data_IF_569584362690
#
_entry.id   IF_569584362690
#
_cell.length_a   1.000
_cell.length_b   1.000
_cell.length_c   1.000
_cell.angle_alpha   90.00
_cell.angle_beta   90.00
_cell.angle_gamma   90.00
#
_symmetry.space_group_name_H-M   'P 1'
#
loop_
_entity.id
_entity.type
_entity.pdbx_description
1 polymer ?
#
# COMPACT_ATOMS: atom_id res chain seq x y z
N UNK A 1 -14.76 3.23 51.46
CA UNK A 1 -13.58 2.11 50.54
C UNK A 1 -13.79 3.26 49.19
N UNK A 2 -12.39 3.65 48.86
CA UNK A 2 -12.48 4.55 48.04
C UNK A 2 -12.60 3.97 46.34
N UNK A 3 -13.24 4.44 45.93
CA UNK A 3 -13.80 4.05 44.54
C UNK A 3 -13.02 4.32 43.23
N UNK A 4 -12.01 3.23 42.94
CA UNK A 4 -11.16 2.82 41.96
C UNK A 4 -11.91 3.37 40.99
N UNK A 5 -11.83 4.69 40.10
CA UNK A 5 -12.89 5.22 38.90
C UNK A 5 -12.01 4.13 37.39
N UNK A 6 -11.01 3.18 37.70
CA UNK A 6 -10.13 2.63 36.69
C UNK A 6 -11.49 1.40 36.67
N UNK A 7 -12.05 0.47 37.47
CA UNK A 7 -12.84 -0.43 37.11
C UNK A 7 -11.65 -1.80 37.14
N UNK A 8 -10.99 -1.95 37.02
CA UNK A 8 -10.08 -3.28 37.26
C UNK A 8 -10.67 -4.08 38.23
N UNK A 9 -11.22 -5.61 37.70
CA UNK A 9 -11.13 -6.47 38.47
C UNK A 9 -9.82 -7.08 38.86
N UNK A 10 -9.53 -7.03 40.24
CA UNK A 10 -7.84 -7.31 40.80
C UNK A 10 -8.08 -8.74 40.77
N UNK A 11 -9.23 -9.34 40.70
CA UNK A 11 -9.25 -11.05 40.57
C UNK A 11 -9.03 -11.35 38.57
N UNK A 12 -8.45 -11.64 37.84
CA UNK A 12 -8.52 -11.87 36.65
C UNK A 12 -9.37 -12.80 35.83
N UNK A 13 -9.76 -12.50 34.95
CA UNK A 13 -11.03 -13.52 34.68
C UNK A 13 -10.34 -15.30 34.61
N UNK A 14 -8.35 -14.94 33.76
CA UNK A 14 -8.08 -16.66 33.40
C UNK A 14 -7.39 -17.14 34.89
N UNK A 15 -7.43 -16.79 35.83
CA UNK A 15 -7.22 -17.43 37.53
C UNK A 15 -7.67 -19.03 37.62
N UNK A 16 -8.97 -19.19 37.13
CA UNK A 16 -8.99 -20.72 37.55
C UNK A 16 -9.22 -21.16 36.07
N UNK A 17 -8.22 -20.71 34.80
CA UNK A 17 -8.16 -21.55 33.83
C UNK A 17 -6.79 -22.40 33.51
N UNK A 18 -6.55 -23.73 34.15
CA UNK A 18 -5.24 -24.10 34.68
C UNK A 18 -4.77 -24.79 33.18
N UNK A 19 -5.26 -24.37 31.97
CA UNK A 19 -4.55 -24.80 30.64
C UNK A 19 -4.47 -23.40 30.31
N UNK A 20 -4.26 -21.80 30.80
CA UNK A 20 -4.23 -20.60 29.97
C UNK A 20 -3.09 -20.14 30.75
N UNK A 21 -1.98 -20.50 29.71
CA UNK A 21 -0.94 -19.02 30.08
C UNK A 21 -1.11 -18.18 29.32
N UNK A 22 -1.52 -17.02 29.71
CA UNK A 22 -2.01 -15.96 29.77
C UNK A 22 -0.56 -14.69 28.90
N UNK A 23 0.50 -15.24 29.01
CA UNK A 23 1.73 -14.79 28.75
C UNK A 23 1.67 -15.18 27.19
N UNK A 24 1.30 -16.31 26.94
CA UNK A 24 1.20 -16.87 25.43
C UNK A 24 -0.37 -16.26 24.76
N UNK A 25 -0.72 -15.01 24.89
CA UNK A 25 -2.19 -15.11 24.60
C UNK A 25 -1.58 -13.61 24.04
N UNK A 26 -0.76 -13.05 24.92
CA UNK A 26 0.15 -11.61 23.74
C UNK A 26 0.63 -11.77 22.82
N UNK A 27 0.05 -11.70 21.18
CA UNK A 27 0.77 -11.85 20.35
C UNK A 27 1.41 -10.49 19.76
N UNK A 28 2.59 -10.63 18.97
CA UNK A 28 3.10 -9.87 18.51
C UNK A 28 2.09 -8.64 17.49
N UNK A 29 2.80 -7.42 17.80
CA UNK A 29 1.43 -6.74 16.98
C UNK A 29 2.99 -5.30 16.37
N UNK A 30 3.01 -5.49 14.95
CA UNK A 30 3.76 -4.71 14.32
C UNK A 30 3.41 -2.87 14.31
N UNK A 31 1.95 -2.68 14.23
CA UNK A 31 1.65 -1.60 14.40
C UNK A 31 2.17 -0.61 15.69
N UNK A 32 1.46 -1.46 16.72
CA UNK A 32 1.76 -0.95 17.94
C UNK A 32 3.37 -0.94 19.31
N UNK A 33 3.77 -1.90 18.58
CA UNK A 33 5.28 -2.25 19.26
C UNK A 33 6.28 -2.09 18.85
N UNK A 34 5.96 -2.44 17.13
CA UNK A 34 7.46 -1.62 16.30
C UNK A 34 7.28 -0.71 15.89
N UNK A 35 6.22 -0.11 15.14
CA UNK A 35 6.14 1.69 14.75
C UNK A 35 5.88 2.54 15.37
N UNK A 36 4.62 2.25 16.21
CA UNK A 36 4.29 3.34 17.21
C UNK A 36 5.44 3.14 18.03
N UNK A 37 5.93 2.15 18.79
CA UNK A 37 6.90 1.86 19.80
C UNK A 37 8.51 2.42 19.36
N UNK A 38 8.67 1.34 19.14
CA UNK A 38 10.43 1.24 17.93
C UNK A 38 10.63 2.71 17.91
N UNK A 39 10.19 2.66 16.10
CA UNK A 39 10.51 3.48 15.44
C UNK A 39 9.96 4.40 15.87
N UNK A 40 9.08 5.01 16.41
CA UNK A 40 8.68 6.15 17.80
C UNK A 40 10.12 6.68 18.35
N UNK A 41 10.67 5.69 19.39
CA UNK A 41 11.64 6.05 20.31
C UNK A 41 13.02 6.51 19.24
N UNK A 42 13.33 5.30 18.43
CA UNK A 42 14.53 5.49 17.52
C UNK A 42 14.24 7.30 16.94
N UNK A 43 13.21 7.18 16.29
CA UNK A 43 13.26 8.94 15.47
C UNK A 43 13.92 10.06 16.73
N UNK A 44 13.14 9.85 17.54
CA UNK A 44 13.50 11.19 19.19
C UNK A 44 14.75 10.71 19.53
N UNK A 45 15.62 9.36 19.12
CA UNK A 45 17.17 9.51 19.64
C UNK A 45 17.78 9.87 18.34
N UNK A 46 17.20 9.98 16.99
CA UNK A 46 18.03 10.31 16.23
C UNK A 46 17.87 12.11 16.13
N UNK A 47 16.61 12.26 16.43
CA UNK A 47 16.50 13.83 16.79
C UNK A 47 17.25 14.70 17.96
N UNK A 48 17.39 13.79 18.90
CA UNK A 48 18.74 14.16 20.22
C UNK A 48 19.99 14.11 19.91
N UNK A 49 20.60 13.17 18.48
CA UNK A 49 21.43 13.13 18.29
C UNK A 49 22.37 13.92 17.35
N UNK A 50 21.26 14.48 16.58
CA UNK A 50 21.85 15.44 15.33
C UNK A 50 20.94 16.81 15.29
N UNK A 51 19.94 16.94 16.36
CA UNK A 51 19.01 18.02 16.48
C UNK A 51 17.59 17.59 15.14
N UNK A 52 16.90 18.42 15.50
CA UNK A 52 15.53 18.03 14.65
C UNK A 52 15.68 19.08 13.14
N UNK A 53 16.42 20.36 13.45
CA UNK A 53 16.49 21.00 12.35
C UNK A 53 17.34 20.21 10.86
N UNK A 54 18.45 19.41 12.05
CA UNK A 54 19.24 18.57 10.63
C UNK A 54 18.79 18.04 10.55
N UNK A 55 18.26 16.85 11.40
CA UNK A 55 17.59 15.80 10.54
C UNK A 55 15.66 16.18 9.23
N UNK A 56 15.35 17.28 9.88
CA UNK A 56 14.76 18.08 9.20
C UNK A 56 15.73 18.41 7.56
N UNK A 57 16.26 18.93 8.00
CA UNK A 57 17.17 19.30 6.15
C UNK A 57 17.26 18.16 5.95
N UNK A 58 18.13 17.14 6.60
CA UNK A 58 18.33 16.03 5.83
C UNK A 58 17.09 14.94 5.02
N UNK A 59 16.02 15.13 5.71
CA UNK A 59 15.24 14.62 4.99
C UNK A 59 14.96 15.36 3.70
N UNK A 60 14.37 16.48 3.76
CA UNK A 60 14.15 17.61 2.60
C UNK A 60 15.32 17.53 1.26
N UNK A 61 16.49 17.25 1.57
CA UNK A 61 17.80 17.12 0.77
C UNK A 61 17.78 15.94 0.09
N UNK A 62 16.92 14.79 0.48
CA UNK A 62 16.49 13.57 -0.27
C UNK A 62 15.83 13.87 -1.50
N UNK A 63 16.50 13.59 -2.54
CA UNK A 63 15.76 13.35 -4.35
C UNK A 63 14.36 12.16 -3.61
N UNK A 64 13.46 13.05 -4.45
CA UNK A 64 12.42 11.73 -4.82
C UNK A 64 12.47 10.70 -5.57
N UNK A 65 11.59 9.52 -4.66
CA UNK A 65 11.99 8.24 -4.92
C UNK A 65 10.85 7.69 -5.64
N UNK A 66 10.90 6.59 -5.92
CA UNK A 66 9.57 5.69 -6.66
C UNK A 66 9.06 5.17 -5.31
N UNK A 67 7.88 5.00 -4.74
CA UNK A 67 7.39 4.38 -3.35
C UNK A 67 7.85 4.84 -2.34
N UNK A 68 8.25 6.47 -1.82
CA UNK A 68 8.48 6.84 -0.84
C UNK A 68 8.13 8.06 -0.40
N UNK A 69 7.53 8.33 0.41
CA UNK A 69 6.85 9.93 0.57
C UNK A 69 8.68 11.27 0.75
N UNK A 70 8.28 12.00 0.22
CA UNK A 70 9.27 13.00 0.05
C UNK A 70 8.54 14.39 1.15
N UNK A 71 9.39 14.25 2.18
CA UNK A 71 9.23 15.15 3.24
C UNK A 71 9.64 16.63 3.07
N UNK A 72 8.78 17.52 2.49
CA UNK A 72 9.39 18.20 2.05
C UNK A 72 9.29 19.66 2.96
N UNK A 73 8.78 19.26 4.06
CA UNK A 73 8.59 20.57 5.36
C UNK A 73 9.05 19.65 6.70
N UNK A 74 10.23 19.02 6.53
CA UNK A 74 10.41 17.42 7.49
C UNK A 74 9.32 17.00 8.26
N UNK A 75 9.48 16.53 9.55
CA UNK A 75 8.81 16.08 10.40
C UNK A 75 8.53 16.69 11.69
N UNK A 76 9.58 17.68 11.92
CA UNK A 76 9.10 18.51 13.61
C UNK A 76 7.94 18.95 13.32
N UNK A 77 7.46 19.74 12.51
CA UNK A 77 6.28 20.63 12.54
C UNK A 77 4.53 19.36 12.52
N UNK A 78 5.13 17.97 12.19
CA UNK A 78 3.93 17.22 12.52
C UNK A 78 3.45 17.15 13.80
N UNK A 79 2.32 17.66 14.51
CA UNK A 79 1.96 17.51 15.89
C UNK A 79 1.45 16.12 15.96
N UNK A 80 0.84 15.47 15.04
CA UNK A 80 1.08 14.00 14.85
C UNK A 80 1.64 13.22 13.97
N UNK A 81 2.74 12.56 14.23
CA UNK A 81 2.91 11.36 13.31
C UNK A 81 2.41 10.12 12.99
N UNK A 82 1.62 10.31 12.42
CA UNK A 82 0.52 8.47 11.83
C UNK A 82 1.26 7.57 11.52
N UNK A 83 1.08 6.20 11.76
CA UNK A 83 1.11 4.53 11.55
C UNK A 83 1.61 4.73 9.85
N UNK A 84 0.99 5.78 8.86
CA UNK A 84 1.56 5.59 7.49
C UNK A 84 2.93 6.42 7.40
N UNK A 85 2.94 7.67 8.29
CA UNK A 85 4.24 8.37 8.18
C UNK A 85 5.40 8.06 8.62
N UNK A 86 5.07 7.10 9.76
CA UNK A 86 5.93 6.26 10.18
C UNK A 86 6.65 5.14 9.18
N UNK A 87 5.94 4.25 8.84
CA UNK A 87 6.05 3.83 7.88
C UNK A 87 7.02 4.20 6.81
N UNK A 88 6.86 5.23 6.38
CA UNK A 88 7.57 5.93 5.00
C UNK A 88 8.90 6.52 5.44
N UNK A 89 8.52 7.20 6.72
CA UNK A 89 10.12 7.43 7.51
C UNK A 89 11.24 6.24 7.58
N UNK A 90 10.53 5.03 8.02
CA UNK A 90 11.03 3.90 8.01
C UNK A 90 12.14 3.75 7.15
N UNK A 91 11.85 3.97 5.86
CA UNK A 91 12.22 3.49 4.39
C UNK A 91 13.35 4.18 4.33
N UNK A 92 13.44 5.74 4.66
CA UNK A 92 14.61 6.62 4.38
C UNK A 92 15.31 6.69 5.32
N UNK A 93 15.35 6.44 6.66
CA UNK A 93 15.85 6.68 7.94
C UNK A 93 17.42 6.57 7.99
N UNK A 94 17.53 5.80 7.16
CA UNK A 94 19.44 5.22 7.47
C UNK A 94 19.59 6.45 6.53
N UNK A 95 19.58 6.45 5.13
CA UNK A 95 19.78 7.68 4.17
C UNK A 95 20.17 9.00 4.94
N UNK A 96 19.17 9.16 5.93
CA UNK A 96 19.59 10.41 6.65
C UNK A 96 20.48 10.35 7.71
N UNK A 97 21.32 9.09 8.26
CA UNK A 97 22.01 9.06 9.24
C UNK A 97 23.77 8.73 8.54
N UNK A 98 23.97 8.59 7.44
CA UNK A 98 25.11 8.19 6.98
C UNK A 98 26.02 9.87 6.96
N UNK A 99 26.99 9.79 7.46
CA UNK A 99 27.78 11.16 7.75
C UNK A 99 27.27 11.75 8.70
N UNK A 100 26.25 11.59 9.75
CA UNK A 100 26.32 12.58 10.74
C UNK A 100 26.48 11.85 11.85
N UNK A 101 26.02 10.40 11.68
CA UNK A 101 26.33 9.43 13.08
C UNK A 101 27.27 8.35 12.62
N UNK A 102 28.13 7.89 14.32
CA UNK A 102 29.17 7.45 13.66
C UNK A 102 28.10 5.81 13.23
N UNK A 103 29.09 4.72 12.66
CA UNK A 103 28.95 3.31 11.84
C UNK A 103 27.83 2.83 12.94
N UNK A 104 27.98 2.79 14.21
CA UNK A 104 27.90 1.36 15.05
C UNK A 104 26.27 2.24 15.54
N UNK A 105 26.25 3.48 15.88
CA UNK A 105 24.65 3.97 15.62
C UNK A 105 23.45 3.55 14.25
N UNK A 106 24.94 3.78 13.19
CA UNK A 106 23.86 3.24 11.89
C UNK A 106 23.49 2.15 11.76
N UNK A 107 24.61 0.95 12.28
CA UNK A 107 23.92 -0.70 12.33
C UNK A 107 23.35 -0.81 13.69
N UNK A 108 22.91 -0.34 14.57
CA UNK A 108 21.43 -0.38 15.55
C UNK A 108 20.70 0.12 14.54
N UNK A 109 20.21 1.12 14.29
CA UNK A 109 19.03 1.41 13.50
C UNK A 109 18.96 0.74 12.49
N UNK A 110 19.87 0.17 11.73
CA UNK A 110 19.92 -0.81 10.47
C UNK A 110 18.58 -1.93 11.01
N UNK A 111 19.45 -2.61 11.94
CA UNK A 111 19.11 -3.68 12.73
C UNK A 111 17.98 -3.91 13.15
N UNK A 112 17.08 -2.38 13.45
CA UNK A 112 15.71 -2.58 13.81
C UNK A 112 14.81 -2.37 12.78
N UNK A 113 15.64 -1.56 11.76
CA UNK A 113 14.40 -1.76 10.38
C UNK A 113 14.59 -3.30 9.20
N UNK A 114 15.76 -3.44 9.93
CA UNK A 114 15.82 -4.76 9.26
C UNK A 114 14.68 -5.96 10.06
N UNK A 115 14.90 -6.11 11.42
CA UNK A 115 14.04 -6.81 12.47
C UNK A 115 12.22 -6.44 12.21
N UNK A 116 12.20 -5.25 11.45
CA UNK A 116 11.09 -5.05 11.26
C UNK A 116 10.22 -5.15 9.94
N UNK A 117 11.12 -5.54 9.20
CA UNK A 117 10.61 -5.71 7.77
C UNK A 117 10.75 -7.17 7.69
N UNK A 118 11.25 -8.24 8.43
CA UNK A 118 10.87 -9.21 8.55
C UNK A 118 9.98 -9.84 9.38
N UNK A 119 9.42 -9.11 10.48
CA UNK A 119 8.25 -9.39 11.08
C UNK A 119 7.34 -9.37 10.44
N UNK A 120 7.57 -8.34 9.47
CA UNK A 120 6.02 -8.22 8.22
C UNK A 120 5.89 -9.08 7.12
N UNK A 121 7.08 -10.48 7.24
CA UNK A 121 6.82 -11.07 5.78
C UNK A 121 5.61 -12.09 6.01
N UNK A 122 4.77 -12.86 4.92
CA UNK A 122 3.67 -13.05 4.73
C UNK A 122 3.98 -15.02 5.28
N UNK A 123 5.31 -15.33 5.19
CA UNK A 123 5.83 -16.46 5.19
C UNK A 123 7.56 -16.80 5.98
N UNK A 124 7.48 -17.35 6.82
CA UNK A 124 8.86 -17.73 7.09
C UNK A 124 9.12 -18.85 7.17
N UNK A 125 10.69 -18.98 7.20
CA UNK A 125 11.31 -20.56 7.36
C UNK A 125 12.21 -20.05 7.97
N UNK A 126 13.10 -21.57 8.59
CA UNK A 126 14.41 -21.28 9.30
C UNK A 126 15.25 -20.01 8.91
N UNK A 127 15.34 -20.04 7.33
CA UNK A 127 16.58 -19.12 7.10
C UNK A 127 15.69 -17.34 7.53
N UNK A 128 14.81 -16.80 7.22
CA UNK A 128 14.19 -15.89 7.78
C UNK A 128 14.23 -15.83 8.99
N UNK A 129 14.09 -16.50 9.78
CA UNK A 129 14.08 -16.47 11.19
C UNK A 129 15.37 -16.12 11.93
N UNK A 130 16.05 -16.87 11.13
CA UNK A 130 17.83 -16.85 11.79
C UNK A 130 17.75 -15.19 11.09
N UNK A 131 17.79 -14.85 10.15
CA UNK A 131 17.92 -13.28 9.50
C UNK A 131 17.14 -12.47 10.79
N UNK A 132 16.25 -13.06 11.32
CA UNK A 132 15.15 -11.90 12.25
C UNK A 132 16.29 -11.99 13.48
N UNK A 133 16.86 -13.12 14.27
CA UNK A 133 17.42 -13.15 14.87
C UNK A 133 19.01 -12.78 14.66
N UNK A 134 19.77 -12.60 14.01
CA UNK A 134 20.91 -11.75 13.35
C UNK A 134 20.69 -10.33 13.58
N UNK A 135 19.86 -9.70 13.00
CA UNK A 135 18.92 -8.67 13.53
C UNK A 135 18.77 -7.99 14.48
N UNK A 136 18.33 -9.11 15.19
CA UNK A 136 17.97 -8.82 16.75
C UNK A 136 19.41 -8.79 17.63
N UNK A 137 20.46 -9.63 17.44
CA UNK A 137 21.96 -9.65 17.90
C UNK A 137 22.70 -8.64 17.43
N UNK A 138 22.56 -8.15 16.43
CA UNK A 138 23.39 -7.06 15.82
C UNK A 138 23.08 -5.78 16.59
N UNK A 139 21.33 -5.70 16.74
CA UNK A 139 21.18 -4.26 17.93
C UNK A 139 21.58 -4.42 18.67
N UNK A 140 21.42 -5.89 19.86
CA UNK A 140 22.03 -5.65 21.05
C UNK A 140 23.64 -5.83 21.19
N UNK A 141 24.55 -5.77 20.05
CA UNK A 141 25.89 -5.69 19.94
C UNK A 141 25.96 -3.90 19.31
N UNK A 142 25.08 -3.53 18.96
CA UNK A 142 25.51 -1.99 18.74
C UNK A 142 24.61 -0.78 19.70
N UNK A 143 23.68 -1.41 20.19
CA UNK A 143 22.81 -0.31 21.17
C UNK A 143 23.73 0.23 22.06
N UNK A 144 24.76 -0.02 22.79
CA UNK A 144 25.49 1.17 23.70
C UNK A 144 25.95 1.98 23.11
N UNK A 145 25.94 2.21 21.75
CA UNK A 145 26.81 3.29 20.77
C UNK A 145 25.62 4.61 21.62
N UNK A 146 24.26 4.26 21.51
CA UNK A 146 23.02 5.13 22.02
C UNK A 146 22.86 5.58 23.63
N UNK A 147 23.49 4.87 24.97
CA UNK A 147 23.93 5.20 26.00
C UNK A 147 25.14 5.73 25.97
N UNK A 148 26.30 5.24 25.62
CA UNK A 148 27.73 6.49 25.42
C UNK A 148 26.92 7.60 24.84
N UNK A 149 26.61 7.50 23.95
CA UNK A 149 25.66 9.03 23.33
C UNK A 149 24.84 9.71 24.00
N UNK A 150 24.49 9.60 25.94
CA UNK A 150 23.88 10.22 26.74
C UNK A 150 22.18 10.07 25.83
N UNK A 151 21.96 9.66 24.90
CA UNK A 151 20.70 9.92 24.58
C UNK A 151 19.36 9.19 25.25
N UNK A 152 19.85 7.89 26.27
CA UNK A 152 19.61 7.45 26.82
C UNK A 152 20.34 6.35 28.26
N UNK A 153 19.69 6.15 29.41
CA UNK A 153 20.38 6.02 30.57
C UNK A 153 20.29 4.03 30.08
N UNK A 154 18.86 3.35 29.73
CA UNK A 154 18.91 2.04 29.82
C UNK A 154 17.87 2.05 28.61
N UNK A 155 17.68 0.43 28.19
CA UNK A 155 16.56 0.00 27.16
C UNK A 155 15.73 -0.33 28.16
N UNK A 156 15.01 -0.27 29.31
CA UNK A 156 14.20 -0.64 29.98
C UNK A 156 12.92 -0.23 29.62
N UNK A 157 12.28 -0.42 28.27
CA UNK A 157 11.42 0.04 27.32
C UNK A 157 10.45 -1.65 27.48
N UNK A 158 9.18 -1.65 27.58
CA UNK A 158 8.40 -3.20 27.19
C UNK A 158 8.75 -3.11 25.79
N UNK A 159 8.32 -1.83 24.66
CA UNK A 159 8.33 -2.40 23.87
C UNK A 159 9.68 -3.03 22.90
N UNK A 160 11.01 -2.92 23.37
CA UNK A 160 11.73 -3.18 22.79
C UNK A 160 12.42 -4.62 24.07
N UNK A 161 11.70 -4.70 25.34
CA UNK A 161 11.81 -6.56 25.34
C UNK A 161 11.18 -7.11 24.92
N UNK A 162 9.69 -6.35 24.03
CA UNK A 162 8.91 -7.34 23.26
C UNK A 162 9.39 -8.43 22.17
N UNK A 163 10.98 -7.37 21.51
CA UNK A 163 11.31 -8.27 20.32
C UNK A 163 11.33 -9.74 20.82
N UNK A 164 12.30 -9.70 21.90
CA UNK A 164 12.47 -11.44 22.14
C UNK A 164 11.49 -12.21 22.27
N UNK A 165 10.40 -11.89 22.05
CA UNK A 165 9.21 -12.48 21.72
C UNK A 165 8.27 -13.09 20.70
N UNK A 166 9.10 -11.61 19.65
CA UNK A 166 8.65 -12.30 18.17
C UNK A 166 9.08 -13.47 17.33
N UNK A 167 10.28 -14.34 17.41
CA UNK A 167 10.31 -15.45 17.03
C UNK A 167 9.47 -16.48 17.60
N UNK A 168 9.33 -16.44 18.81
CA UNK A 168 8.90 -17.69 19.43
C UNK A 168 7.57 -17.60 18.85
N UNK A 169 6.87 -16.60 18.93
CA UNK A 169 5.32 -16.09 18.73
C UNK A 169 5.37 -16.44 17.33
N UNK A 170 6.15 -16.34 16.60
CA UNK A 170 6.34 -16.54 15.00
C UNK A 170 6.02 -18.06 14.38
N UNK A 171 7.01 -18.88 15.28
CA UNK A 171 6.77 -20.31 15.51
C UNK A 171 5.47 -20.94 16.30
N UNK A 172 5.06 -20.33 17.09
CA UNK A 172 3.83 -20.93 17.68
C UNK A 172 2.36 -20.50 16.76
N UNK A 173 2.40 -19.25 16.45
CA UNK A 173 0.96 -18.52 16.05
C UNK A 173 0.89 -17.81 14.95
N UNK A 174 1.97 -18.12 14.02
CA UNK A 174 2.31 -18.04 12.38
C UNK A 174 2.58 -16.76 12.17
N UNK A 175 2.75 -16.10 10.97
CA UNK A 175 3.23 -14.66 10.57
C UNK A 175 2.22 -13.53 11.57
N UNK A 176 3.05 -12.71 11.53
CA UNK A 176 2.32 -10.99 12.42
C UNK A 176 0.76 -10.76 12.10
N UNK A 177 0.73 -11.10 10.44
CA UNK A 177 -0.24 -10.30 9.65
C UNK A 177 -1.59 -11.07 10.11
N UNK A 178 -1.68 -12.05 10.57
CA UNK A 178 -2.65 -12.76 11.84
C UNK A 178 -2.88 -12.44 12.68
N UNK A 179 -2.65 -11.85 13.45
CA UNK A 179 -2.30 -11.12 14.80
C UNK A 179 -2.37 -9.55 14.91
N UNK A 180 -2.17 -8.77 13.78
CA UNK A 180 -1.48 -7.67 14.05
C UNK A 180 -2.92 -6.59 14.03
N UNK A 181 -3.17 -5.79 14.85
CA UNK A 181 -4.61 -4.81 15.55
C UNK A 181 -4.42 -4.01 14.07
N UNK A 182 -3.79 -3.66 13.62
CA UNK A 182 -4.35 -3.10 12.20
C UNK A 182 -6.05 -3.13 11.98
N UNK A 183 -6.06 -4.57 11.60
CA UNK A 183 -7.34 -4.85 10.96
C UNK A 183 -8.27 -4.21 12.43
N UNK A 184 -8.14 -4.74 13.51
CA UNK A 184 -9.43 -4.57 14.20
C UNK A 184 -9.01 -2.77 14.45
N UNK A 185 -8.12 -1.63 14.24
CA UNK A 185 -8.70 -0.45 14.64
C UNK A 185 -9.41 -0.15 12.93
N UNK A 186 -9.24 -0.68 11.92
CA UNK A 186 -10.46 -0.04 10.95
C UNK A 186 -11.60 -0.80 11.29
N UNK A 187 -11.82 -2.06 11.77
CA UNK A 187 -12.95 -2.60 12.54
C UNK A 187 -13.65 -1.34 12.78
N UNK A 188 -12.71 -0.61 14.19
CA UNK A 188 -13.32 0.05 15.12
C UNK A 188 -13.59 1.71 14.48
N UNK A 189 -13.20 2.13 13.30
CA UNK A 189 -13.59 3.55 12.77
C UNK A 189 -14.96 3.02 11.99
N UNK A 190 -15.26 2.22 11.83
CA UNK A 190 -16.08 1.35 11.40
C UNK A 190 -17.57 1.37 11.99
N UNK A 191 -16.93 0.46 12.61
CA UNK A 191 -18.39 -0.27 13.90
C UNK A 191 -18.59 0.91 14.40
N UNK A 192 -17.73 1.57 15.44
CA UNK A 192 -17.83 2.98 16.45
C UNK A 192 -17.69 3.60 15.88
N UNK A 193 -16.76 4.30 15.50
CA UNK A 193 -16.70 5.86 14.79
C UNK A 193 -17.43 6.31 13.51
N UNK A 194 -17.70 5.35 13.22
CA UNK A 194 -18.68 6.46 11.82
C UNK A 194 -20.17 6.48 12.23
N UNK A 195 -20.51 4.76 13.18
CA UNK A 195 -22.07 4.91 14.23
C UNK A 195 -21.44 6.14 15.01
N UNK A 196 -21.18 6.76 15.24
CA UNK A 196 -21.51 7.68 16.34
C UNK A 196 -21.22 9.01 16.32
N UNK A 197 -20.68 9.30 14.74
CA UNK A 197 -20.44 10.06 13.91
C UNK A 197 -22.16 10.41 13.22
N UNK A 198 -22.20 9.50 12.70
CA UNK A 198 -23.74 9.72 12.57
C UNK A 198 -24.92 9.62 13.55
N UNK A 199 -24.63 9.49 15.16
CA UNK A 199 -25.64 9.89 15.95
C UNK A 199 -25.55 11.21 16.18
N UNK A 200 -26.69 11.37 17.18
CA UNK A 200 -27.12 12.68 17.58
C UNK A 200 -26.09 13.21 19.16
N UNK A 201 -25.00 12.12 19.33
CA UNK A 201 -24.53 11.90 20.70
C UNK A 201 -25.41 12.47 21.93
N UNK A 202 -26.55 11.92 22.13
CA UNK A 202 -27.47 11.53 23.13
C UNK A 202 -27.90 10.09 23.08
N UNK A 203 -27.66 9.57 24.44
CA UNK A 203 -27.68 7.96 24.31
C UNK A 203 -27.65 7.40 23.06
N UNK A 204 -26.27 7.70 22.64
CA UNK A 204 -25.46 6.87 21.28
C UNK A 204 -25.82 5.38 21.37
N UNK A 205 -25.42 4.76 21.80
CA UNK A 205 -25.22 3.06 21.62
C UNK A 205 -26.39 2.46 21.49
N UNK A 206 -27.73 2.84 21.44
CA UNK A 206 -28.84 2.35 20.13
C UNK A 206 -29.04 2.71 19.41
N UNK A 207 -28.08 4.13 18.95
CA UNK A 207 -28.15 4.72 17.72
C UNK A 207 -27.27 3.97 16.84
N UNK A 208 -25.87 4.01 17.39
CA UNK A 208 -24.61 2.86 16.63
C UNK A 208 -24.95 1.74 16.25
N UNK A 209 -25.79 0.65 17.03
CA UNK A 209 -26.18 -0.11 16.87
C UNK A 209 -27.30 -0.54 15.77
N UNK A 210 -28.45 0.60 15.63
CA UNK A 210 -29.64 0.99 14.37
C UNK A 210 -28.47 0.99 13.17
N UNK A 211 -27.74 2.12 13.54
CA UNK A 211 -27.05 2.38 12.03
C UNK A 211 -26.25 1.41 11.67
N UNK A 212 -25.19 0.41 12.37
CA UNK A 212 -24.39 -1.03 11.89
C UNK A 212 -25.39 -1.77 11.70
N UNK A 213 -26.81 -2.05 12.12
CA UNK A 213 -27.46 -2.97 11.54
C UNK A 213 -28.15 -2.47 9.98
N UNK A 214 -28.31 -1.04 9.79
CA UNK A 214 -28.27 -0.60 8.38
C UNK A 214 -27.43 -0.73 7.49
N UNK A 215 -26.30 -0.55 7.62
CA UNK A 215 -25.09 -1.05 7.03
C UNK A 215 -24.85 -2.14 6.45
N UNK A 216 -25.12 -3.18 7.57
CA UNK A 216 -25.29 -4.73 7.11
C UNK A 216 -26.50 -5.24 6.38
N UNK A 217 -27.49 -4.74 6.30
CA UNK A 217 -28.74 -4.57 5.42
C UNK A 217 -28.03 -4.08 3.88
N UNK A 218 -27.94 -3.35 4.60
CA UNK A 218 -27.76 -2.63 2.52
C UNK A 218 -26.21 -3.60 2.43
N UNK A 219 -25.15 -3.55 2.59
CA UNK A 219 -24.46 -4.66 2.22
C UNK A 219 -24.33 -6.12 1.49
N UNK A 220 -25.66 -6.44 2.35
CA UNK A 220 -26.28 -7.94 2.00
C UNK A 220 -27.15 -7.61 1.11
N UNK A 221 -28.12 -6.33 0.56
CA UNK A 221 -28.60 -6.05 -0.56
C UNK A 221 -27.61 -6.25 -1.49
N UNK A 222 -26.33 -5.25 -1.44
CA UNK A 222 -25.51 -4.78 -2.69
C UNK A 222 -25.10 -6.40 -2.79
N UNK A 223 -24.30 -7.24 -1.96
CA UNK A 223 -24.25 -8.62 -2.30
C UNK A 223 -25.15 -9.50 -3.29
N UNK A 224 -26.50 -9.67 -2.74
CA UNK A 224 -27.37 -10.53 -3.21
C UNK A 224 -27.71 -9.73 -4.81
N UNK A 225 -27.65 -8.52 -5.21
CA UNK A 225 -27.72 -7.35 -6.37
C UNK A 225 -26.47 -7.89 -7.21
N UNK A 226 -25.35 -8.28 -6.86
CA UNK A 226 -24.01 -8.53 -7.95
C UNK A 226 -23.81 -9.91 -8.08
N UNK A 227 -24.69 -10.77 -7.22
CA UNK A 227 -24.64 -12.51 -7.70
C UNK A 227 -25.84 -12.49 -7.99
N UNK A 228 -27.18 -11.92 -7.89
CA UNK A 228 -28.17 -11.80 -8.96
C UNK A 228 -27.46 -11.39 -10.31
N UNK A 229 -27.05 -10.53 -10.39
CA UNK A 229 -26.53 -10.10 -11.87
C UNK A 229 -25.19 -10.99 -12.73
N UNK A 230 -24.79 -11.80 -11.54
CA UNK A 230 -23.79 -12.87 -11.62
C UNK A 230 -24.76 -14.34 -12.42
N UNK A 231 -25.76 -14.91 -12.15
CA UNK A 231 -26.11 -15.66 -12.41
C UNK A 231 -27.05 -15.22 -14.04
N UNK A 232 -27.50 -13.87 -13.69
CA UNK A 232 -28.29 -13.05 -15.25
C UNK A 232 -27.29 -13.64 -16.30
N UNK A 233 -25.75 -13.27 -16.21
CA UNK A 233 -25.01 -13.35 -16.87
C UNK A 233 -24.33 -14.87 -17.51
N UNK A 234 -24.75 -15.83 -16.18
CA UNK A 234 -24.15 -17.02 -16.98
C UNK A 234 -25.14 -18.14 -17.32
N UNK A 235 -26.75 -17.73 -17.02
CA UNK A 235 -27.94 -18.04 -17.75
C UNK A 235 -28.16 -17.90 -19.43
N UNK A 236 -27.32 -16.40 -19.38
CA UNK A 236 -26.98 -15.70 -20.71
C UNK A 236 -26.20 -16.43 -21.80
N UNK A 237 -25.27 -17.10 -20.99
CA UNK A 237 -23.92 -17.84 -22.11
C UNK A 237 -24.41 -18.97 -22.08
N UNK A 238 -25.40 -19.59 -21.19
CA UNK A 238 -25.50 -21.14 -21.35
C UNK A 238 -26.95 -21.24 -22.60
N UNK A 239 -27.35 -19.98 -23.00
CA UNK A 239 -28.20 -20.16 -24.27
C UNK A 239 -27.48 -19.42 -25.66
N UNK A 240 -26.38 -19.20 -25.83
CA UNK A 240 -25.29 -19.53 -26.67
C UNK A 240 -25.35 -21.04 -27.20
N UNK A 241 -25.67 -20.66 -28.64
CA UNK A 241 -25.76 -22.22 -29.13
C UNK A 241 -24.48 -22.24 -29.59
N UNK A 242 -24.24 -23.79 -29.23
CA UNK A 242 -23.16 -24.45 -29.46
C UNK A 242 -22.80 -24.77 -30.99
N UNK A 243 -22.66 -24.00 -31.85
CA UNK A 243 -21.98 -24.23 -32.96
C UNK A 243 -21.40 -25.78 -32.88
N UNK A 244 -22.05 -26.81 -33.76
CA UNK A 244 -21.76 -28.12 -33.73
C UNK A 244 -21.58 -27.96 -35.54
N UNK A 245 -20.07 -27.82 -35.71
CA UNK A 245 -19.83 -27.85 -37.38
C UNK A 245 -20.18 -29.52 -37.84
N UNK A 246 -21.24 -29.72 -38.12
CA UNK A 246 -21.37 -30.79 -39.18
C UNK A 246 -21.65 -30.53 -40.45
N UNK A 247 -20.59 -30.94 -41.41
CA UNK A 247 -20.20 -30.98 -42.97
C UNK A 247 -21.28 -31.95 -43.98
N UNK A 248 -21.54 -30.43 -44.80
CA UNK A 248 -22.76 -30.74 -45.82
C UNK A 248 -23.93 -29.98 -46.29
N UNK A 249 -24.05 -29.57 -46.83
CA UNK A 249 -24.88 -29.43 -47.96
C UNK A 249 -26.48 -28.32 -47.79
N UNK A 250 -26.24 -26.95 -48.27
CA UNK A 250 -27.52 -26.28 -48.85
C UNK A 250 -28.63 -25.71 -48.53
N UNK A 251 -28.73 -24.60 -48.36
CA UNK A 251 -29.62 -23.42 -48.67
C UNK A 251 -31.39 -23.17 -48.56
N UNK A 252 -31.93 -22.23 -48.14
CA UNK A 252 -32.13 -21.68 -48.01
C UNK A 252 -32.88 -20.23 -46.98
N UNK A 253 -32.33 -18.77 -47.91
CA UNK A 253 -32.50 -17.60 -46.68
C UNK A 253 -33.77 -17.57 -45.93
N UNK A 254 -33.55 -16.42 -44.71
CA UNK A 254 -34.20 -14.77 -44.88
C UNK A 254 -33.33 -14.16 -44.36
N UNK A 255 -33.24 -13.05 -44.86
CA UNK A 255 -32.45 -11.34 -44.10
C UNK A 255 -33.17 -10.98 -43.08
N UNK A 256 -32.69 -10.94 -41.58
CA UNK A 256 -32.92 -9.42 -41.09
C UNK A 256 -31.66 -8.79 -40.54
N UNK A 257 -31.81 -7.35 -40.44
CA UNK A 257 -30.36 -7.06 -40.24
C UNK A 257 -30.07 -6.22 -38.52
N UNK A 258 -28.62 -6.95 -38.45
CA UNK A 258 -27.68 -6.06 -37.31
C UNK A 258 -28.48 -5.23 -36.31
N UNK A 259 -27.93 -6.05 -35.20
CA UNK A 259 -27.91 -4.91 -34.10
C UNK A 259 -26.17 -5.28 -33.49
N UNK A 260 -24.99 -4.54 -33.69
CA UNK A 260 -23.58 -5.42 -33.28
C UNK A 260 -23.76 -5.14 -31.53
N UNK A 261 -23.28 -6.04 -31.38
CA UNK A 261 -22.99 -6.42 -29.34
C UNK A 261 -21.50 -5.81 -29.68
N UNK A 262 -21.60 -4.54 -28.73
CA UNK A 262 -20.09 -3.94 -28.63
C UNK A 262 -19.89 -4.65 -27.42
N UNK A 263 -18.07 -4.89 -27.00
CA UNK A 263 -17.63 -5.99 -26.00
C UNK A 263 -17.24 -4.83 -25.38
N UNK A 264 -18.00 -5.43 -23.95
CA UNK A 264 -17.83 -5.13 -22.69
C UNK A 264 -16.56 -4.75 -22.00
N UNK A 265 -16.49 -3.20 -22.04
CA UNK A 265 -15.46 -2.83 -21.60
C UNK A 265 -14.98 -3.02 -20.45
N UNK A 266 -13.51 -3.90 -20.60
CA UNK A 266 -13.04 -3.76 -18.60
C UNK A 266 -12.75 -2.17 -18.30
N UNK A 267 -12.88 -1.68 -17.10
CA UNK A 267 -13.24 -0.57 -16.48
C UNK A 267 -11.52 -0.41 -15.68
N UNK A 268 -10.58 -0.62 -16.36
CA UNK A 268 -9.15 -0.23 -16.23
C UNK A 268 -8.81 0.93 -15.06
N UNK A 269 -9.96 1.80 -15.22
CA UNK A 269 -10.20 2.88 -14.12
C UNK A 269 -9.64 4.01 -14.56
N UNK A 270 -8.83 4.28 -15.67
CA UNK A 270 -8.56 5.05 -16.76
C UNK A 270 -9.50 6.50 -16.67
N UNK A 271 -9.18 7.43 -16.59
CA UNK A 271 -9.99 8.69 -16.94
C UNK A 271 -9.13 9.80 -17.73
N UNK A 272 -9.25 9.83 -18.77
CA UNK A 272 -8.30 10.78 -19.70
C UNK A 272 -9.21 12.26 -20.03
N UNK A 273 -8.81 13.18 -20.48
CA UNK A 273 -9.86 13.91 -21.11
C UNK A 273 -10.65 13.51 -22.40
N UNK A 274 -11.65 14.47 -22.68
CA UNK A 274 -12.25 14.21 -23.74
C UNK A 274 -11.48 15.07 -25.28
N UNK A 275 -10.65 15.33 -24.54
CA UNK A 275 -9.68 15.80 -26.01
C UNK A 275 -8.31 15.66 -26.12
N UNK A 276 -7.65 15.26 -26.71
CA UNK A 276 -6.19 15.56 -26.67
C UNK A 276 -5.68 16.66 -26.44
N UNK A 277 -4.95 17.16 -25.70
CA UNK A 277 -3.88 18.31 -25.76
C UNK A 277 -3.09 18.16 -27.19
N UNK A 278 -2.41 17.33 -27.26
CA UNK A 278 -1.81 17.08 -28.41
C UNK A 278 -2.34 16.29 -29.64
N UNK A 279 -2.89 16.95 -30.65
CA UNK A 279 -3.55 15.10 -31.48
C UNK A 279 -2.77 15.69 -32.26
N UNK A 280 -2.35 14.57 -33.32
CA UNK A 280 -1.79 13.76 -34.32
C UNK A 280 -0.59 14.35 -34.53
N UNK A 281 -0.02 14.23 -32.93
CA UNK A 281 1.62 14.26 -33.32
C UNK A 281 2.52 12.81 -33.70
N UNK A 282 3.55 13.40 -34.39
CA UNK A 282 4.12 12.42 -35.15
C UNK A 282 5.07 12.15 -34.00
N UNK A 283 5.16 10.47 -33.85
CA UNK A 283 5.80 9.82 -33.02
C UNK A 283 7.31 10.03 -33.11
N UNK A 284 7.72 10.23 -34.00
CA UNK A 284 9.52 10.40 -33.63
C UNK A 284 9.87 12.02 -32.64
N UNK A 285 8.51 13.19 -33.32
CA UNK A 285 8.25 14.10 -32.11
C UNK A 285 8.17 13.79 -30.74
N UNK A 286 7.51 12.81 -30.53
CA UNK A 286 6.67 12.36 -29.38
C UNK A 286 8.56 11.68 -28.52
N UNK A 287 9.14 11.12 -29.36
CA UNK A 287 10.27 10.85 -29.16
C UNK A 287 11.08 11.23 -28.61
N UNK A 288 11.68 12.24 -29.53
CA UNK A 288 12.50 13.68 -29.42
C UNK A 288 11.53 14.85 -27.98
N UNK A 289 10.50 15.23 -27.85
CA UNK A 289 9.95 15.89 -27.25
C UNK A 289 9.74 15.69 -26.10
N UNK A 290 9.27 14.15 -25.42
CA UNK A 290 9.42 13.66 -24.12
C UNK A 290 10.75 12.67 -24.15
N UNK A 291 12.00 13.27 -24.61
CA UNK A 291 13.12 12.41 -24.60
C UNK A 291 13.49 11.12 -24.17
N UNK A 292 12.73 10.51 -25.16
CA UNK A 292 12.37 8.69 -24.97
C UNK A 292 13.08 8.44 -26.12
N UNK A 293 14.28 8.10 -26.78
CA UNK A 293 14.48 7.49 -27.93
C UNK A 293 14.54 6.40 -28.01
N UNK A 294 14.04 5.43 -26.88
CA UNK A 294 13.32 4.27 -26.84
C UNK A 294 11.99 3.77 -27.20
N UNK A 295 11.26 4.97 -27.37
CA UNK A 295 9.68 5.04 -27.47
C UNK A 295 9.46 3.67 -28.82
N UNK A 296 9.97 4.25 -29.63
CA UNK A 296 9.33 3.81 -30.69
C UNK A 296 9.91 1.95 -30.83
N UNK A 297 10.82 2.10 -30.32
CA UNK A 297 10.69 0.02 -29.82
C UNK A 297 10.20 -0.30 -28.90
N UNK A 298 10.06 0.52 -27.83
CA UNK A 298 8.53 0.10 -26.59
C UNK A 298 7.28 -0.57 -27.48
N UNK A 299 6.78 0.74 -28.32
CA UNK A 299 5.91 0.82 -28.60
C UNK A 299 5.14 -0.25 -29.51
N UNK A 300 6.50 -0.81 -30.51
CA UNK A 300 6.36 -2.01 -31.46
C UNK A 300 6.32 -3.36 -30.44
N UNK A 301 7.11 -3.52 -29.42
CA UNK A 301 6.96 -4.50 -28.69
C UNK A 301 5.44 -4.90 -27.70
N UNK A 302 5.37 -3.70 -26.98
CA UNK A 302 3.91 -3.29 -27.11
C UNK A 302 2.59 -4.14 -27.44
N UNK A 303 2.58 -3.44 -28.42
CA UNK A 303 1.51 -3.63 -29.92
C UNK A 303 1.92 -5.32 -30.45
N UNK A 304 2.84 -5.80 -30.53
CA UNK A 304 3.16 -7.43 -30.50
C UNK A 304 2.69 -8.00 -29.80
N UNK A 305 2.33 -7.41 -27.95
CA UNK A 305 1.74 -8.43 -26.98
C UNK A 305 0.26 -8.07 -27.67
N UNK A 306 -0.31 -7.49 -27.66
CA UNK A 306 -1.01 -7.08 -28.22
C UNK A 306 -2.12 -8.45 -29.11
N UNK A 307 -0.91 -9.34 -30.18
CA UNK A 307 -1.71 -9.97 -30.85
C UNK A 307 -2.18 -11.41 -30.46
N UNK A 308 -3.24 -12.42 -31.24
CA UNK A 308 -3.44 -13.21 -30.77
C UNK A 308 -2.43 -13.99 -30.78
N UNK A 309 -1.53 -14.06 -31.89
CA UNK A 309 0.15 -14.47 -32.23
C UNK A 309 1.34 -13.69 -31.86
N UNK A 310 1.72 -13.67 -30.87
CA UNK A 310 3.20 -12.58 -30.69
C UNK A 310 4.02 -13.11 -31.78
N UNK A 311 5.09 -11.87 -32.92
CA UNK A 311 5.91 -12.41 -33.43
C UNK A 311 7.30 -12.59 -32.79
N UNK A 312 8.51 -13.14 -33.31
CA UNK A 312 9.63 -13.32 -32.05
C UNK A 312 9.78 -11.45 -31.86
N UNK A 313 10.83 -11.27 -31.00
CA UNK A 313 11.37 -10.15 -30.45
C UNK A 313 12.00 -9.06 -31.47
N UNK A 314 12.96 -9.93 -32.63
CA UNK A 314 13.94 -9.33 -33.51
C UNK A 314 12.96 -8.47 -34.59
N UNK A 315 11.90 -9.85 -34.84
CA UNK A 315 10.84 -9.26 -36.07
C UNK A 315 10.05 -8.55 -35.67
N UNK A 316 9.96 -8.27 -34.45
CA UNK A 316 8.54 -7.48 -34.13
C UNK A 316 9.47 -5.79 -33.78
N UNK A 317 10.74 -5.81 -33.86
CA UNK A 317 11.27 -4.44 -34.09
C UNK A 317 11.66 -4.10 -35.29
N UNK A 318 11.78 -4.90 -36.78
CA UNK A 318 12.00 -4.32 -37.95
C UNK A 318 10.44 -4.14 -38.36
N UNK A 319 9.57 -4.73 -37.86
CA UNK A 319 7.74 -4.19 -38.37
C UNK A 319 7.61 -2.94 -38.27
N UNK A 320 6.86 -2.31 -39.50
CA UNK A 320 6.39 -0.94 -39.60
C UNK A 320 5.43 -0.86 -38.95
N UNK A 321 5.50 0.07 -38.16
CA UNK A 321 3.68 0.45 -37.37
C UNK A 321 2.79 1.04 -38.71
N UNK A 322 1.49 0.87 -38.92
CA UNK A 322 0.35 0.79 -39.16
C UNK A 322 -0.22 2.84 -39.15
N UNK A 323 0.74 3.12 -38.26
CA UNK A 323 0.43 5.04 -38.03
C UNK A 323 2.05 5.75 -37.79
N UNK A 324 1.93 6.93 -38.33
CA UNK A 324 2.79 7.67 -37.91
C UNK A 324 2.54 8.51 -36.89
N UNK A 325 1.29 8.76 -36.25
CA UNK A 325 1.14 9.74 -35.31
C UNK A 325 -0.27 9.16 -34.38
N UNK A 326 -0.01 10.01 -33.69
CA UNK A 326 -0.59 9.58 -32.58
C UNK A 326 -1.48 11.03 -31.26
N UNK A 327 -2.56 10.48 -30.90
CA UNK A 327 -3.24 11.83 -29.90
C UNK A 327 -2.17 11.56 -28.36
N UNK A 328 -1.86 12.65 -28.16
CA UNK A 328 -0.90 12.74 -26.72
C UNK A 328 -1.73 13.19 -25.49
N UNK A 329 -1.94 13.22 -24.83
CA UNK A 329 -2.44 13.62 -23.60
C UNK A 329 -1.24 13.61 -22.25
N UNK A 330 -1.06 14.28 -21.85
CA UNK A 330 -0.26 15.13 -20.97
C UNK A 330 -0.64 14.51 -19.42
N UNK A 331 -1.68 14.01 -19.08
CA UNK A 331 -2.10 13.60 -18.02
C UNK A 331 -3.18 12.75 -18.02
N UNK A 332 -2.81 11.67 -17.31
CA UNK A 332 -3.98 10.32 -17.12
C UNK A 332 -4.42 10.13 -15.42
N UNK A 333 -5.51 10.07 -15.32
CA UNK A 333 -5.96 9.73 -13.83
C UNK A 333 -6.48 8.22 -14.34
N UNK A 334 -5.38 7.24 -13.01
CA UNK A 334 -5.63 5.62 -13.07
C UNK A 334 -6.61 5.77 -11.37
N UNK A 335 -7.48 5.13 -11.45
CA UNK A 335 -7.77 4.12 -10.26
C UNK A 335 -8.00 3.18 -9.94
N UNK A 336 -6.84 2.65 -9.75
CA UNK A 336 -6.09 1.40 -9.10
C UNK A 336 -7.47 0.42 -8.49
N UNK A 337 -7.37 -0.29 -8.48
CA UNK A 337 -8.55 -1.40 -7.59
C UNK A 337 -7.25 -1.40 -6.42
N UNK A 338 -7.64 -1.41 -5.10
CA UNK A 338 -6.61 -1.35 -4.04
C UNK A 338 -7.06 -3.29 -3.53
N UNK A 339 -5.53 -3.71 -3.30
CA UNK A 339 -5.65 -5.02 -3.16
C UNK A 339 -6.19 -5.16 -1.50
N UNK A 340 -6.09 -4.20 -1.12
CA UNK A 340 -6.44 -4.33 0.15
C UNK A 340 -7.50 -3.76 1.39
N UNK A 341 -8.21 -2.24 0.58
CA UNK A 341 -9.42 -1.89 1.12
C UNK A 341 -10.05 -1.42 0.30
N UNK A 342 -11.31 -1.04 0.31
CA UNK A 342 -12.40 -0.84 -0.57
C UNK A 342 -12.43 0.80 -0.81
N UNK A 343 -11.66 1.51 -0.53
CA UNK A 343 -11.53 3.18 -0.87
C UNK A 343 -10.80 3.13 -2.74
N UNK A 344 -11.30 3.67 -3.69
CA UNK A 344 -10.81 3.98 -4.56
C UNK A 344 -9.76 5.34 -4.71
N UNK A 345 -8.37 4.81 -4.63
CA UNK A 345 -7.76 5.80 -4.80
C UNK A 345 -7.63 6.35 -6.16
N UNK A 346 -7.70 7.92 -6.40
CA UNK A 346 -7.62 8.52 -7.80
C UNK A 346 -6.19 8.99 -7.79
N UNK A 347 -5.36 8.31 -8.81
CA UNK A 347 -3.80 8.68 -9.33
C UNK A 347 -3.91 9.72 -10.10
N UNK A 348 -2.73 10.92 -10.69
CA UNK A 348 -2.58 11.44 -11.38
C UNK A 348 -1.28 11.40 -11.67
N UNK A 349 -1.40 10.71 -12.94
CA UNK A 349 0.52 10.67 -13.51
C UNK A 349 0.56 12.20 -15.06
N UNK A 350 1.39 12.41 -14.93
CA UNK A 350 1.33 13.46 -16.04
C UNK A 350 2.63 13.07 -16.37
N UNK A 351 2.98 13.05 -17.71
CA UNK A 351 4.07 13.30 -18.92
C UNK A 351 3.87 14.46 -19.99
N UNK A 352 4.60 15.24 -19.16
CA UNK A 352 4.80 16.86 -20.31
C UNK A 352 6.20 16.56 -21.07
N UNK A 353 6.39 17.59 -21.80
CA UNK A 353 7.51 17.48 -22.72
C UNK A 353 8.74 18.52 -21.78
N UNK A 354 9.68 18.35 -22.38
CA UNK A 354 10.91 18.91 -21.39
C UNK A 354 10.61 20.47 -22.44
N UNK A 355 10.80 21.83 -21.50
CA UNK A 355 10.94 22.83 -21.90
C UNK A 355 12.48 23.63 -21.41
N UNK A 356 13.31 24.49 -21.87
CA UNK A 356 13.97 25.26 -21.78
C UNK A 356 14.29 25.70 -20.21
N UNK A 357 12.89 25.65 -19.77
CA UNK A 357 12.94 26.54 -18.51
C UNK A 357 12.17 25.47 -17.24
N UNK A 358 12.09 24.34 -17.67
CA UNK A 358 11.56 22.87 -16.56
C UNK A 358 12.60 22.58 -15.86
N UNK A 359 12.25 23.11 -14.33
CA UNK A 359 13.15 22.05 -13.59
C UNK A 359 12.76 20.64 -12.98
N UNK A 360 11.37 19.70 -13.93
CA UNK A 360 10.74 19.18 -13.91
C UNK A 360 11.05 17.84 -14.53
N UNK A 361 11.54 16.64 -13.51
CA UNK A 361 11.86 15.55 -13.90
C UNK A 361 10.68 15.13 -14.85
N UNK A 362 11.54 14.22 -16.15
CA UNK A 362 9.97 13.24 -16.56
C UNK A 362 8.61 13.06 -16.40
N UNK A 363 8.30 12.69 -15.06
CA UNK A 363 7.06 12.16 -14.76
C UNK A 363 6.68 13.22 -13.24
N UNK A 364 5.78 13.95 -13.53
CA UNK A 364 5.28 14.57 -11.85
C UNK A 364 3.84 13.55 -11.17
N UNK A 365 4.36 13.28 -10.35
CA UNK A 365 3.05 12.31 -9.47
C UNK A 365 2.54 13.15 -8.75
N UNK A 366 1.02 13.45 -8.80
CA UNK A 366 0.59 14.75 -7.60
C UNK A 366 -0.86 13.48 -7.22
N UNK A 367 -0.96 13.39 -5.91
CA UNK A 367 -2.00 13.22 -5.31
C UNK A 367 -2.85 14.39 -4.84
N UNK A 368 -3.96 13.89 -5.38
CA UNK A 368 -5.50 14.95 -4.77
C UNK A 368 -6.20 14.06 -3.61
N UNK A 369 -5.56 14.84 -2.68
CA UNK A 369 -6.55 14.83 -1.55
C UNK A 369 -7.79 15.12 -2.03
N UNK A 370 -9.31 14.35 -1.56
CA UNK A 370 -10.37 14.92 -1.87
C UNK A 370 -10.87 16.24 -1.15
N UNK A 371 -11.80 17.01 -1.44
CA UNK A 371 -12.00 18.12 -0.83
C UNK A 371 -13.26 17.59 0.02
#
# INVERSE_FOLDING_TARGET
MEDDVAGGSYDPFWKDLPYCDIHNAIAPDVLHQLFQGIIKHLIAWIQFLMTEDEFDSRLQSLPPALGVRHFKDGISKLSQVTGPERKNLAKILIACLVGKIPSDGIFAARALLDFILLAQYPSHDGRTLKYMQDALDTWHLKRDYFLQSGVRRDFNIPKFHSLLHYIPSIESQGTTDNVNTEMFEHLHITFAKDGWRASNKRNTFPQMINWLSRQEKVASYDFFRKEKSRIELEEEEDLMPVTVINVDEEVVTVIDEKEAVVPKKVNLGIRLAKRAPESKKHIEKIARDHCVPTFIAVLKLFLNGLRPAPLLRAMALEASLVFDSLDIWHQVKISPTSLFEDKEYMETVKAVPIWKGSEVSRFEYRPRYGQ
#
